data_IF_787054809730
#
_entry.id   IF_787054809730
#
_cell.length_a   1.000
_cell.length_b   1.000
_cell.length_c   1.000
_cell.angle_alpha   90.00
_cell.angle_beta   90.00
_cell.angle_gamma   90.00
#
_symmetry.space_group_name_H-M   'P 1'
#
loop_
_entity.id
_entity.type
_entity.pdbx_description
1 polymer ?
#
# COMPACT_ATOMS: atom_id res chain seq x y z
N UNK A 1 -8.17 7.69 -0.35
CA UNK A 1 -6.48 7.41 0.35
C UNK A 1 -6.95 7.75 1.82
N UNK A 2 -7.39 6.99 2.88
CA UNK A 2 -7.96 7.45 4.48
C UNK A 2 -7.19 7.29 5.35
N UNK A 3 -6.06 6.84 5.03
CA UNK A 3 -5.49 6.34 6.15
C UNK A 3 -4.14 6.60 6.09
N UNK A 4 -3.22 8.02 6.52
CA UNK A 4 -1.74 8.24 6.24
C UNK A 4 -1.34 7.31 6.89
N UNK A 5 0.08 6.83 6.17
CA UNK A 5 0.99 5.77 7.38
C UNK A 5 2.51 5.53 6.41
N UNK A 6 3.62 5.53 7.07
CA UNK A 6 4.98 5.86 6.96
C UNK A 6 5.72 4.35 7.14
N UNK A 7 7.04 4.13 6.57
CA UNK A 7 8.03 3.24 6.41
C UNK A 7 7.43 1.66 5.03
N UNK A 8 6.71 1.97 4.15
CA UNK A 8 6.09 1.50 3.28
C UNK A 8 6.94 1.57 2.69
N UNK A 9 6.79 0.43 1.42
CA UNK A 9 7.85 0.21 0.46
C UNK A 9 6.91 0.60 -0.36
N UNK A 10 7.46 0.91 -1.46
CA UNK A 10 6.64 1.55 -2.93
C UNK A 10 8.15 0.90 -3.98
N UNK A 11 6.79 0.34 -5.00
CA UNK A 11 7.59 -0.62 -6.51
C UNK A 11 6.75 0.23 -7.53
N UNK A 12 7.06 0.49 -8.56
CA UNK A 12 6.77 0.85 -9.99
C UNK A 12 7.42 -0.65 -11.09
N UNK A 13 5.39 -1.34 -10.79
CA UNK A 13 5.39 -2.25 -11.84
C UNK A 13 4.02 -2.26 -12.70
N UNK A 14 4.32 -2.82 -14.38
CA UNK A 14 3.52 -2.76 -15.27
C UNK A 14 2.88 -1.56 -15.35
N UNK A 15 3.35 -0.19 -15.17
CA UNK A 15 2.83 1.30 -15.57
C UNK A 15 2.07 1.26 -13.95
N UNK A 16 1.96 1.01 -12.91
CA UNK A 16 1.37 1.31 -11.82
C UNK A 16 2.24 1.84 -10.30
N UNK A 17 1.99 2.34 -9.61
CA UNK A 17 2.81 2.18 -8.54
C UNK A 17 1.85 1.89 -6.99
N UNK A 18 2.84 1.13 -6.83
CA UNK A 18 2.44 0.01 -5.46
C UNK A 18 2.88 0.45 -4.34
N UNK A 19 2.11 1.01 -3.25
CA UNK A 19 2.14 1.35 -1.83
C UNK A 19 2.18 0.40 -1.35
N UNK A 20 2.91 -0.54 -0.49
CA UNK A 20 3.24 -1.60 0.50
C UNK A 20 3.02 -1.67 2.07
N UNK A 21 2.40 -1.77 2.55
CA UNK A 21 2.59 -2.01 4.12
C UNK A 21 2.64 -0.63 5.07
N UNK A 22 3.69 -0.37 5.94
CA UNK A 22 4.08 0.28 6.73
C UNK A 22 3.35 0.12 7.96
N UNK A 23 3.20 1.52 8.73
CA UNK A 23 2.64 1.38 9.61
C UNK A 23 2.06 3.01 9.85
N UNK A 24 0.53 2.86 10.41
CA UNK A 24 -0.81 3.60 10.52
C UNK A 24 -0.45 4.61 11.67
N UNK A 25 -0.77 5.34 12.03
CA UNK A 25 -1.10 6.64 13.25
C UNK A 25 -0.70 5.54 14.39
N UNK A 26 -1.24 4.35 14.76
CA UNK A 26 -0.87 3.87 16.16
C UNK A 26 0.70 3.13 16.00
N UNK A 27 1.27 3.31 14.77
CA UNK A 27 2.47 2.67 14.82
C UNK A 27 2.56 1.56 14.73
N UNK A 28 1.29 0.94 14.36
CA UNK A 28 1.17 -0.76 14.21
C UNK A 28 1.36 -0.97 12.66
N UNK A 29 1.97 -2.29 12.80
CA UNK A 29 2.28 -2.20 11.13
C UNK A 29 1.17 -2.76 10.37
N UNK A 30 1.14 -2.44 9.19
CA UNK A 30 -0.23 -3.17 8.23
C UNK A 30 0.44 -3.63 6.85
N UNK A 31 -0.82 -4.34 6.99
CA UNK A 31 -0.27 -5.50 5.42
C UNK A 31 -1.23 -4.65 4.26
N UNK A 32 -1.71 -3.52 4.34
CA UNK A 32 -2.30 -2.69 3.02
C UNK A 32 -1.82 -2.81 1.87
N UNK A 33 -2.30 -2.92 0.93
CA UNK A 33 -1.54 -2.35 -0.89
C UNK A 33 -2.78 -1.49 -0.62
N UNK A 34 -2.07 -0.36 -1.34
CA UNK A 34 -2.74 0.67 -1.79
C UNK A 34 -2.02 0.82 -3.18
N UNK A 35 -2.61 0.69 -4.76
CA UNK A 35 -2.34 1.02 -6.07
C UNK A 35 -2.33 2.74 -6.43
N UNK A 36 -1.49 3.51 -6.86
CA UNK A 36 -1.48 4.54 -7.58
C UNK A 36 -1.56 3.84 -9.52
N UNK A 37 -2.87 4.38 -10.15
CA UNK A 37 -2.43 4.49 -11.79
C UNK A 37 -2.08 6.09 -12.00
N UNK A 38 -1.39 6.24 -12.50
CA UNK A 38 -1.02 7.58 -13.05
C UNK A 38 -1.35 8.15 -14.16
N UNK A 39 -1.89 7.02 -14.87
CA UNK A 39 -3.24 7.81 -16.96
C UNK A 39 -4.03 7.71 -15.87
N UNK A 40 -4.75 7.69 -14.67
CA UNK A 40 -6.37 7.81 -14.01
C UNK A 40 -6.35 8.53 -13.01
N UNK A 41 -4.91 8.99 -12.06
CA UNK A 41 -4.86 9.53 -10.84
C UNK A 41 -5.50 9.01 -9.79
N UNK A 42 -6.12 7.89 -10.29
CA UNK A 42 -6.76 7.58 -8.75
C UNK A 42 -5.83 6.56 -8.21
N UNK A 43 -6.45 6.37 -6.67
CA UNK A 43 -5.77 5.47 -6.24
C UNK A 43 -7.21 4.34 -6.05
N UNK A 44 -6.45 2.93 -5.72
CA UNK A 44 -7.41 1.72 -5.48
C UNK A 44 -6.80 0.71 -4.49
N UNK A 45 -7.77 -0.03 -3.55
CA UNK A 45 -7.07 -0.31 -2.49
C UNK A 45 -6.95 -2.15 -3.24
N UNK A 46 -6.51 -2.42 -2.76
CA UNK A 46 -5.98 -4.03 -3.12
C UNK A 46 -5.83 -4.98 -1.89
N UNK A 47 -5.53 -6.67 -2.16
CA UNK A 47 -5.95 -7.49 -1.25
C UNK A 47 -4.29 -7.28 -0.17
N UNK A 48 -4.84 -7.76 0.80
CA UNK A 48 -3.85 -7.75 1.59
C UNK A 48 -2.34 -8.30 1.44
N UNK A 49 -1.37 -7.85 1.86
CA UNK A 49 0.14 -9.00 1.84
C UNK A 49 -0.35 -9.86 2.64
N UNK A 50 -0.34 -10.91 1.98
CA UNK A 50 -0.57 -12.30 2.75
C UNK A 50 1.07 -12.54 3.89
N UNK A 51 0.39 -12.70 5.24
CA UNK A 51 1.13 -13.07 6.47
C UNK A 51 1.39 -14.54 6.58
N UNK A 52 2.78 -14.95 6.34
CA UNK A 52 3.13 -16.36 6.23
C UNK A 52 3.33 -16.54 7.40
N UNK A 53 3.22 -15.83 8.57
CA UNK A 53 3.81 -16.69 10.08
C UNK A 53 2.80 -16.72 10.44
N UNK A 54 1.89 -17.64 10.37
CA UNK A 54 0.67 -17.72 11.11
C UNK A 54 0.61 -19.28 11.24
#
# INVERSE_FOLDING_TARGET
MDEPRSHLRVVALNGLIYALGGRGANKQPTDRVDIFDPVTGFWSLRPKMVNLHR
#
